data_IF_695750120614
#
_entry.id   IF_695750120614
#
_cell.length_a   1.000
_cell.length_b   1.000
_cell.length_c   1.000
_cell.angle_alpha   90.00
_cell.angle_beta   90.00
_cell.angle_gamma   90.00
#
_symmetry.space_group_name_H-M   'P 1'
#
loop_
_entity.id
_entity.type
_entity.pdbx_description
1 polymer ?
#
# COMPACT_ATOMS: atom_id res chain seq x y z
N UNK A 1 10.39 4.25 -21.14
CA UNK A 1 9.18 3.72 -20.11
C UNK A 1 9.16 4.88 -19.10
N UNK A 2 8.02 4.98 -19.04
CA UNK A 2 7.37 6.47 -18.53
C UNK A 2 7.16 6.67 -16.93
N UNK A 3 7.83 7.71 -16.34
CA UNK A 3 8.40 7.21 -14.89
C UNK A 3 6.62 7.64 -14.46
N UNK A 4 6.14 6.68 -13.20
CA UNK A 4 4.81 6.75 -12.79
C UNK A 4 5.15 6.94 -11.39
N UNK A 5 6.01 7.54 -10.66
CA UNK A 5 6.18 8.20 -9.27
C UNK A 5 7.48 9.21 -9.51
N UNK A 6 7.43 10.58 -8.98
CA UNK A 6 8.90 11.44 -9.33
C UNK A 6 8.60 12.25 -8.33
N UNK A 7 9.83 11.93 -7.53
CA UNK A 7 9.69 13.22 -6.22
C UNK A 7 11.47 13.45 -6.57
N UNK A 8 11.39 15.15 -6.15
CA UNK A 8 11.64 15.90 -6.20
C UNK A 8 12.27 17.06 -5.00
N UNK A 9 13.04 17.13 -4.83
CA UNK A 9 13.68 17.95 -3.24
C UNK A 9 12.49 17.82 -1.99
N UNK A 10 11.63 16.84 -1.75
CA UNK A 10 10.67 16.28 -1.41
C UNK A 10 11.62 17.12 0.35
N UNK A 11 10.50 17.49 1.13
CA UNK A 11 10.71 17.78 2.70
C UNK A 11 9.45 17.68 2.97
N UNK A 12 8.98 16.61 4.10
CA UNK A 12 8.05 16.43 4.74
C UNK A 12 7.97 16.02 6.01
N UNK A 13 6.66 16.28 6.74
CA UNK A 13 6.62 15.48 8.05
C UNK A 13 5.64 16.06 9.36
N UNK A 14 5.59 16.22 10.14
CA UNK A 14 4.57 16.24 10.90
C UNK A 14 4.50 18.01 11.73
N UNK A 15 3.20 18.45 11.41
CA UNK A 15 3.07 19.71 11.95
C UNK A 15 4.06 20.50 11.35
N UNK A 16 5.22 21.11 12.40
CA UNK A 16 6.44 22.03 12.22
C UNK A 16 7.73 21.02 11.69
N UNK A 17 7.75 20.32 12.40
CA UNK A 17 8.49 18.78 12.03
C UNK A 17 8.88 18.57 10.72
N UNK A 18 9.95 18.66 10.53
CA UNK A 18 10.63 18.28 9.17
C UNK A 18 11.23 16.77 9.39
N UNK A 19 10.79 15.88 8.87
CA UNK A 19 11.17 14.65 9.01
C UNK A 19 12.29 14.07 7.90
N UNK A 20 11.82 14.32 6.47
CA UNK A 20 11.74 14.28 5.31
C UNK A 20 13.17 15.73 4.82
N UNK A 21 14.20 15.54 4.04
CA UNK A 21 14.87 16.54 4.01
C UNK A 21 15.34 16.15 2.23
N UNK A 22 14.75 17.10 1.54
CA UNK A 22 15.51 17.11 -0.02
C UNK A 22 15.54 15.91 -0.50
N UNK A 23 14.15 14.76 -0.57
CA UNK A 23 14.47 13.56 -0.87
C UNK A 23 14.28 13.79 -2.64
N UNK A 24 14.91 12.80 -3.43
CA UNK A 24 14.97 12.88 -4.55
C UNK A 24 14.69 11.48 -5.48
N UNK A 25 13.81 10.87 -6.10
CA UNK A 25 14.09 9.78 -6.75
C UNK A 25 12.70 9.90 -7.72
N UNK A 26 13.00 8.86 -8.64
CA UNK A 26 11.99 8.09 -9.67
C UNK A 26 11.49 6.73 -9.51
N UNK A 27 10.43 5.76 -9.80
CA UNK A 27 10.34 4.71 -10.05
C UNK A 27 9.18 4.75 -11.12
N UNK A 28 10.11 4.07 -12.09
CA UNK A 28 8.77 3.72 -13.29
C UNK A 28 8.23 2.81 -13.56
N UNK A 29 6.72 2.39 -14.34
CA UNK A 29 5.64 1.30 -14.14
C UNK A 29 6.42 0.27 -14.18
N UNK A 30 5.93 -1.01 -13.09
CA UNK A 30 5.95 -2.34 -13.22
C UNK A 30 8.22 -1.98 -12.50
N UNK A 31 8.37 -1.27 -12.13
CA UNK A 31 9.52 -0.96 -11.04
C UNK A 31 8.98 -1.09 -9.89
N UNK A 32 10.03 -2.34 -9.36
CA UNK A 32 10.43 -2.45 -7.81
C UNK A 32 11.22 -1.64 -7.15
N UNK A 33 10.78 -0.88 -6.32
CA UNK A 33 12.11 -0.12 -4.93
C UNK A 33 11.59 -0.47 -3.71
N UNK A 34 12.97 -0.86 -3.10
CA UNK A 34 13.51 -1.27 -1.59
C UNK A 34 13.84 0.05 -0.52
N UNK A 35 13.08 0.33 0.39
CA UNK A 35 13.82 1.49 1.46
C UNK A 35 14.33 0.86 1.76
N UNK A 36 15.46 1.43 2.48
CA UNK A 36 15.98 0.13 3.38
C UNK A 36 16.42 1.49 4.08
N UNK A 37 16.82 1.32 5.32
CA UNK A 37 17.46 2.08 6.89
C UNK A 37 16.92 1.99 8.18
N UNK A 38 17.63 2.20 9.26
CA UNK A 38 17.24 2.22 10.82
C UNK A 38 16.10 2.58 11.12
N UNK A 39 15.58 2.41 12.27
CA UNK A 39 14.26 2.99 12.73
C UNK A 39 14.72 4.51 13.30
N UNK A 40 13.74 4.88 12.53
CA UNK A 40 13.80 6.84 12.97
C UNK A 40 13.84 7.49 11.85
N UNK A 41 14.64 6.85 10.18
CA UNK A 41 15.24 7.68 9.03
C UNK A 41 14.31 7.99 8.42
N UNK A 42 13.14 8.17 8.33
CA UNK A 42 12.04 8.61 7.82
C UNK A 42 11.52 7.76 6.70
N UNK A 43 11.52 6.61 7.08
CA UNK A 43 11.10 5.54 5.96
C UNK A 43 9.70 5.66 5.88
N UNK A 44 8.68 5.24 7.22
CA UNK A 44 7.25 5.27 7.29
C UNK A 44 6.80 6.73 6.51
N UNK A 45 7.02 7.76 7.33
CA UNK A 45 7.21 8.92 6.91
C UNK A 45 7.49 9.33 5.50
N UNK A 46 7.90 8.73 4.69
CA UNK A 46 7.70 8.89 3.15
C UNK A 46 6.46 8.30 2.44
N UNK A 47 6.36 6.92 2.91
CA UNK A 47 5.24 5.77 2.46
C UNK A 47 4.11 7.15 2.85
N UNK A 48 4.06 7.55 4.31
CA UNK A 48 2.43 8.29 5.04
C UNK A 48 2.47 9.55 3.97
N UNK A 49 3.46 10.02 3.32
CA UNK A 49 4.15 11.68 2.72
C UNK A 49 2.83 11.20 1.49
N UNK A 50 3.41 10.00 0.83
CA UNK A 50 2.78 9.44 -0.83
C UNK A 50 1.53 9.32 -0.27
N UNK A 51 1.11 8.39 0.77
CA UNK A 51 -0.61 8.34 0.96
C UNK A 51 -0.83 9.46 1.34
N UNK A 52 -0.74 10.90 1.85
CA UNK A 52 -1.24 11.61 2.23
C UNK A 52 -1.95 12.00 3.44
N UNK A 53 -1.08 11.70 4.16
CA UNK A 53 -0.86 11.36 5.96
C UNK A 53 0.20 12.15 6.58
N UNK A 54 0.80 13.27 5.57
CA UNK A 54 2.17 13.88 6.22
C UNK A 54 1.32 15.73 5.75
N UNK A 55 2.86 16.34 6.37
CA UNK A 55 2.30 17.55 5.93
C UNK A 55 3.71 17.92 4.69
N UNK A 56 3.33 18.12 3.60
CA UNK A 56 4.73 18.69 2.65
C UNK A 56 5.14 19.78 3.15
N UNK A 57 6.20 20.13 3.26
CA UNK A 57 6.77 21.45 3.48
C UNK A 57 7.37 22.26 2.30
N UNK A 58 8.14 21.57 1.26
CA UNK A 58 9.13 21.80 0.06
C UNK A 58 8.73 20.56 -0.74
N UNK A 59 9.08 21.19 -1.98
CA UNK A 59 9.66 19.78 -3.08
C UNK A 59 8.65 19.20 -4.25
N UNK A 60 8.67 18.80 -4.93
CA UNK A 60 7.55 18.10 -5.50
C UNK A 60 7.36 16.51 -5.66
N UNK A 61 6.10 16.35 -5.90
CA UNK A 61 5.59 14.74 -6.36
C UNK A 61 4.40 14.47 -7.14
N UNK A 62 5.17 14.21 -8.12
CA UNK A 62 4.07 13.29 -9.34
C UNK A 62 3.92 11.73 -9.23
N UNK A 63 2.68 11.77 -9.39
CA UNK A 63 2.39 9.96 -10.08
C UNK A 63 1.09 10.26 -10.93
N UNK A 64 1.76 9.55 -12.12
CA UNK A 64 1.35 8.95 -13.53
C UNK A 64 1.13 10.67 -13.98
N UNK A 65 1.58 11.63 -13.65
CA UNK A 65 1.81 13.23 -14.74
C UNK A 65 0.77 14.06 -14.20
N UNK A 66 0.23 13.49 -12.50
CA UNK A 66 -0.64 14.41 -11.45
C UNK A 66 0.45 14.78 -10.37
N UNK A 67 0.25 15.81 -10.26
CA UNK A 67 0.80 16.26 -8.92
C UNK A 67 -0.02 15.92 -7.81
N UNK A 68 0.63 15.51 -7.08
CA UNK A 68 0.19 14.74 -5.78
C UNK A 68 -0.44 15.99 -4.10
N UNK A 69 0.79 16.80 -4.35
CA UNK A 69 0.75 18.02 -3.37
C UNK A 69 -0.57 19.19 -3.14
N UNK A 70 -1.68 18.89 -3.94
CA UNK A 70 -2.98 19.41 -4.09
C UNK A 70 -4.10 18.18 -3.86
N UNK A 71 -3.52 16.68 -4.01
CA UNK A 71 -4.58 16.15 -3.13
C UNK A 71 -4.56 15.78 -2.08
N UNK A 72 -6.06 15.51 -1.24
CA UNK A 72 -6.23 15.11 -0.04
C UNK A 72 -6.52 13.34 -0.04
N UNK A 73 -5.84 12.62 0.76
CA UNK A 73 -5.75 10.71 1.03
C UNK A 73 -6.81 10.06 0.43
N UNK A 74 -7.56 10.76 0.18
CA UNK A 74 -9.10 9.83 -0.47
C UNK A 74 -8.63 10.21 -1.90
N UNK A 75 -8.63 11.28 -2.22
CA UNK A 75 -7.75 11.42 -3.75
C UNK A 75 -7.35 10.68 -4.02
N UNK A 76 -6.16 10.63 -3.50
CA UNK A 76 -5.09 9.80 -3.64
C UNK A 76 -5.26 8.21 -3.70
N UNK A 77 -5.68 8.01 -2.99
CA UNK A 77 -6.55 6.34 -3.06
C UNK A 77 -7.50 6.41 -4.35
N UNK A 78 -7.67 6.77 -4.62
CA UNK A 78 -8.74 7.04 -6.23
C UNK A 78 -7.97 7.24 -6.73
N UNK A 79 -6.89 8.01 -6.85
CA UNK A 79 -5.88 8.32 -7.75
C UNK A 79 -4.84 7.32 -8.40
N UNK A 80 -4.75 5.40 -7.54
CA UNK A 80 -4.66 4.59 -7.72
C UNK A 80 -3.25 3.96 -6.87
N UNK A 81 -3.08 4.96 -5.30
CA UNK A 81 -2.36 4.61 -4.62
C UNK A 81 -2.92 3.70 -3.50
N UNK A 82 -2.74 2.55 -3.53
CA UNK A 82 -2.71 1.01 -2.11
C UNK A 82 -1.81 1.55 -1.27
N UNK A 83 -2.43 1.37 -0.03
CA UNK A 83 -1.31 1.80 0.73
C UNK A 83 -1.53 0.11 2.22
N UNK A 84 -1.06 -0.38 2.78
CA UNK A 84 -0.35 -1.15 3.46
C UNK A 84 0.33 -0.27 4.96
N UNK A 85 -0.04 -0.05 5.94
CA UNK A 85 0.66 0.32 6.64
C UNK A 85 0.68 -0.45 7.96
N UNK A 86 2.28 -0.27 8.60
CA UNK A 86 2.75 -1.11 9.54
C UNK A 86 1.49 -1.67 10.67
N UNK A 87 0.49 -0.74 10.74
CA UNK A 87 -0.67 -1.20 11.64
C UNK A 87 -1.60 -1.92 11.22
N UNK A 88 -1.31 -2.51 9.98
CA UNK A 88 -2.65 -3.03 9.21
C UNK A 88 -3.59 -2.43 9.35
N UNK A 89 -4.08 -1.44 10.17
CA UNK A 89 -5.55 -0.71 9.90
C UNK A 89 -6.40 -1.61 9.30
N UNK A 90 -7.02 -2.53 10.07
CA UNK A 90 -7.74 -3.57 8.72
C UNK A 90 -9.42 -2.75 10.29
N UNK A 91 -10.30 -2.89 9.52
CA UNK A 91 -11.42 -2.90 9.69
C UNK A 91 -12.12 -3.98 11.07
N UNK A 92 -11.64 -3.83 12.12
CA UNK A 92 -12.14 -5.15 13.74
C UNK A 92 -13.14 -5.50 13.78
N UNK A 93 -14.51 -4.82 13.32
CA UNK A 93 -15.66 -5.29 13.19
C UNK A 93 -16.16 -5.55 12.34
N UNK A 94 -15.51 -5.41 11.09
CA UNK A 94 -16.41 -6.17 9.87
C UNK A 94 -15.57 -7.77 9.82
N UNK A 95 -16.27 -8.17 8.92
CA UNK A 95 -16.24 -9.70 8.55
C UNK A 95 -14.41 -8.99 7.65
N UNK A 96 -14.11 -10.57 7.43
CA UNK A 96 -12.96 -10.56 6.51
C UNK A 96 -13.30 -9.82 4.54
N UNK A 97 -14.63 -10.60 4.33
CA UNK A 97 -15.06 -10.22 2.92
C UNK A 97 -16.11 -9.11 3.40
N UNK A 98 -16.26 -7.95 3.80
CA UNK A 98 -16.76 -6.97 4.39
C UNK A 98 -15.10 -5.86 4.53
N UNK A 99 -14.47 -6.38 5.12
CA UNK A 99 -13.31 -5.70 4.48
C UNK A 99 -12.53 -5.41 3.86
N UNK A 100 -12.69 -5.97 2.58
CA UNK A 100 -12.58 -6.54 1.22
C UNK A 100 -13.37 -5.61 0.57
N UNK A 101 -14.90 -6.13 0.40
CA UNK A 101 -15.53 -5.74 -0.43
C UNK A 101 -16.44 -3.70 -0.33
N UNK A 102 -16.01 -3.29 1.20
CA UNK A 102 -16.18 -2.30 1.65
C UNK A 102 -15.06 -0.95 1.13
N UNK A 103 -13.93 -1.18 0.90
CA UNK A 103 -12.83 -0.77 -0.12
C UNK A 103 -12.72 -1.08 -2.09
N UNK A 104 -13.09 -1.86 -2.02
CA UNK A 104 -13.05 -2.31 -3.48
C UNK A 104 -13.68 -1.26 -4.67
N UNK A 105 -12.94 -1.52 -5.41
CA UNK A 105 -13.08 -0.31 -6.63
C UNK A 105 -13.09 -0.76 -7.90
N UNK A 106 -13.50 -0.31 -9.09
CA UNK A 106 -12.96 -0.75 -10.30
C UNK A 106 -12.20 -0.51 -10.65
N UNK A 107 -11.19 -1.59 -11.59
CA UNK A 107 -9.88 -1.11 -12.18
C UNK A 107 -10.30 0.04 -12.98
N UNK A 108 -9.17 1.27 -13.12
CA UNK A 108 -9.29 2.14 -14.28
C UNK A 108 -9.31 1.81 -15.40
N UNK A 109 -9.63 2.49 -16.71
CA UNK A 109 -9.39 2.23 -17.68
C UNK A 109 -7.98 1.95 -18.50
N UNK A 110 -7.38 0.75 -19.02
CA UNK A 110 -6.20 0.23 -19.52
C UNK A 110 -5.67 0.27 -18.24
N UNK A 111 -5.92 -0.24 -16.96
CA UNK A 111 -5.01 -0.76 -16.32
C UNK A 111 -4.94 -2.02 -15.59
N UNK A 112 -5.42 -3.32 -16.02
CA UNK A 112 -5.23 -4.37 -16.17
C UNK A 112 -6.70 -4.89 -16.71
N UNK A 113 -6.19 -6.19 -17.80
CA UNK A 113 -7.23 -7.16 -17.84
C UNK A 113 -7.45 -7.95 -17.01
N UNK A 114 -6.98 -8.15 -15.77
CA UNK A 114 -7.60 -8.94 -14.32
C UNK A 114 -7.12 -8.15 -13.26
N UNK A 115 -8.56 -7.33 -12.93
CA UNK A 115 -8.74 -6.76 -12.15
C UNK A 115 -8.40 -7.55 -10.58
N UNK A 116 -8.41 -6.98 -9.65
CA UNK A 116 -8.28 -7.69 -8.06
C UNK A 116 -9.56 -7.41 -7.71
N UNK A 117 -10.61 -8.63 -7.18
CA UNK A 117 -11.23 -9.07 -6.77
C UNK A 117 -11.44 -9.21 -5.65
N UNK A 118 -12.10 -9.42 -4.54
CA UNK A 118 -12.65 -10.21 -3.16
C UNK A 118 -11.92 -11.72 -3.44
N UNK A 119 -12.51 -12.41 -4.52
CA UNK A 119 -12.36 -13.62 -5.02
C UNK A 119 -10.35 -13.60 -5.43
N UNK A 120 -10.33 -12.93 -6.16
CA UNK A 120 -8.79 -12.85 -6.79
C UNK A 120 -7.86 -12.82 -5.34
N UNK A 121 -8.43 -12.20 -4.96
CA UNK A 121 -7.52 -11.96 -2.86
C UNK A 121 -7.82 -13.13 -2.49
N UNK A 122 -8.58 -14.33 -2.49
CA UNK A 122 -8.75 -15.21 -1.94
C UNK A 122 -7.86 -16.21 -2.80
N UNK A 123 -7.87 -16.23 -4.19
CA UNK A 123 -6.34 -17.28 -4.48
C UNK A 123 -5.14 -16.92 -4.18
N UNK A 124 -4.78 -15.44 -3.96
CA UNK A 124 -3.86 -15.27 -3.27
C UNK A 124 -4.12 -15.71 -2.14
N UNK A 125 -4.48 -15.27 -0.97
CA UNK A 125 -4.40 -15.73 0.03
C UNK A 125 -5.54 -16.77 0.80
N UNK A 126 -5.57 -17.84 -0.03
CA UNK A 126 -6.62 -19.33 0.61
C UNK A 126 -7.08 -19.04 2.22
N UNK A 127 -6.22 -19.12 3.24
CA UNK A 127 -6.47 -18.73 4.54
C UNK A 127 -7.31 -17.55 4.61
N UNK A 128 -7.53 -16.49 3.68
CA UNK A 128 -8.75 -15.45 4.27
C UNK A 128 -10.26 -15.94 3.55
N UNK A 129 -10.02 -17.04 2.57
CA UNK A 129 -11.02 -17.66 2.18
C UNK A 129 -11.74 -18.52 2.94
N UNK A 130 -10.98 -19.12 3.62
CA UNK A 130 -11.47 -20.46 4.69
C UNK A 130 -11.98 -19.37 6.02
N UNK A 131 -11.47 -17.98 6.16
CA UNK A 131 -12.01 -17.11 6.81
C UNK A 131 -13.19 -16.11 6.62
N UNK A 132 -13.63 -16.17 5.54
CA UNK A 132 -14.61 -15.20 4.84
C UNK A 132 -15.42 -14.50 6.10
N UNK A 133 -16.38 -15.08 6.43
CA UNK A 133 -17.15 -14.65 7.67
C UNK A 133 -16.47 -14.58 8.80
N UNK A 134 -15.07 -14.48 9.49
CA UNK A 134 -14.67 -14.36 10.37
C UNK A 134 -14.42 -12.90 10.59
N UNK A 135 -14.37 -11.97 11.81
CA UNK A 135 -14.32 -10.62 12.18
C UNK A 135 -12.63 -10.59 12.13
N UNK A 136 -12.34 -9.22 11.65
CA UNK A 136 -10.59 -8.83 11.82
C UNK A 136 -10.49 -9.30 13.12
N UNK A 137 -11.05 -9.18 14.11
CA UNK A 137 -10.68 -9.56 15.73
C UNK A 137 -10.10 -11.14 16.04
N UNK A 138 -10.98 -11.85 15.10
CA UNK A 138 -10.88 -13.41 15.01
C UNK A 138 -9.52 -14.05 14.18
N UNK A 139 -9.03 -12.72 13.62
CA UNK A 139 -7.62 -12.96 12.81
C UNK A 139 -6.41 -13.10 13.60
N UNK A 140 -5.44 -14.35 13.47
CA UNK A 140 -3.92 -14.04 13.67
C UNK A 140 -3.11 -12.91 13.31
N UNK A 141 -2.43 -12.47 13.92
CA UNK A 141 -1.50 -11.34 13.47
C UNK A 141 -1.25 -11.66 11.44
N UNK A 142 -0.40 -12.37 11.45
CA UNK A 142 -0.63 -13.07 9.96
C UNK A 142 -1.30 -12.91 9.00
N UNK A 143 -2.94 -13.58 9.23
CA UNK A 143 -3.60 -13.19 8.91
C UNK A 143 -4.55 -11.61 8.17
N UNK A 144 -4.43 -11.28 9.61
CA UNK A 144 -4.42 -9.08 9.37
C UNK A 144 -3.58 -8.52 8.70
N UNK A 145 -2.25 -9.05 8.24
CA UNK A 145 -1.26 -8.67 7.43
C UNK A 145 -1.82 -8.93 6.03
N UNK A 146 -2.38 -10.45 5.73
CA UNK A 146 -2.94 -10.62 4.29
C UNK A 146 -4.15 -9.82 4.44
N UNK A 147 -4.87 -9.71 5.14
CA UNK A 147 -6.45 -9.17 4.95
C UNK A 147 -5.76 -7.55 4.33
N UNK A 148 -4.75 -6.92 5.21
CA UNK A 148 -4.27 -5.51 5.16
C UNK A 148 -3.85 -5.51 4.04
N UNK A 149 -2.95 -6.60 2.94
CA UNK A 149 -2.74 -6.59 1.67
C UNK A 149 -3.78 -6.56 0.68
N UNK A 150 -4.89 -7.75 0.89
CA UNK A 150 -5.74 -7.55 0.07
C UNK A 150 -6.90 -6.64 -0.07
N UNK A 151 -6.61 -5.68 1.04
CA UNK A 151 -7.81 -4.34 0.90
C UNK A 151 -6.82 -3.60 0.22
N UNK A 152 -5.39 -3.41 0.08
CA UNK A 152 -4.49 -2.50 -0.77
C UNK A 152 -4.95 -3.05 -2.26
N UNK A 153 -5.16 -4.14 -2.53
CA UNK A 153 -4.86 -4.77 -3.70
C UNK A 153 -6.04 -4.63 -4.48
N UNK A 154 -7.42 -4.96 -3.57
CA UNK A 154 -8.87 -4.64 -4.25
C UNK A 154 -9.45 -3.13 -4.90
N UNK A 155 -8.08 -2.17 -4.65
CA UNK A 155 -8.14 -0.71 -4.84
C UNK A 155 -7.68 -0.56 -5.97
N UNK A 156 -7.27 -1.88 -7.02
CA UNK A 156 -6.56 -1.78 -8.08
C UNK A 156 -5.50 -0.80 -8.02
N UNK A 157 -4.49 -0.80 -7.45
CA UNK A 157 -3.61 0.23 -7.54
C UNK A 157 -2.91 -0.14 -8.65
N UNK A 158 -1.70 1.41 -8.72
CA UNK A 158 -0.70 1.40 -9.72
C UNK A 158 0.39 1.76 -8.82
N UNK A 159 0.49 1.95 -8.02
CA UNK A 159 1.31 2.28 -6.67
C UNK A 159 0.82 1.29 -5.32
N UNK A 160 1.84 0.57 -4.99
CA UNK A 160 1.34 -0.75 -4.09
C UNK A 160 2.64 -0.14 -2.41
N UNK A 161 2.07 0.95 -1.82
CA UNK A 161 2.87 1.30 -0.78
C UNK A 161 3.14 -0.13 0.55
N UNK A 162 4.32 -0.41 0.78
CA UNK A 162 4.43 -1.84 1.33
C UNK A 162 4.98 -0.78 2.75
N UNK A 163 5.02 -0.86 3.92
CA UNK A 163 5.14 -0.30 5.54
C UNK A 163 5.20 -1.21 6.37
N UNK A 164 6.79 -1.39 6.34
CA UNK A 164 7.66 -2.95 7.36
C UNK A 164 6.42 -4.07 7.00
N UNK A 165 5.87 -4.65 5.77
CA UNK A 165 4.91 -5.58 5.91
C UNK A 165 5.03 -6.89 6.16
N UNK A 166 6.45 -7.35 7.14
CA UNK A 166 6.38 -8.83 7.42
C UNK A 166 6.71 -8.65 8.95
N UNK A 167 6.97 -6.92 9.27
CA UNK A 167 7.29 -7.12 10.99
C UNK A 167 6.64 -8.04 11.85
N UNK A 168 7.49 -8.37 12.86
CA UNK A 168 6.48 -9.08 13.99
C UNK A 168 5.90 -10.26 13.65
N UNK A 169 6.03 -10.76 12.23
CA UNK A 169 5.47 -11.82 11.64
C UNK A 169 6.29 -13.20 12.10
N UNK A 170 5.22 -14.43 12.51
CA UNK A 170 6.13 -15.87 12.78
C UNK A 170 6.83 -16.42 11.19
N UNK A 171 7.84 -17.09 11.04
CA UNK A 171 8.81 -17.09 10.20
C UNK A 171 7.47 -18.02 8.50
N UNK A 172 6.85 -18.86 8.95
CA UNK A 172 6.12 -19.01 7.97
C UNK A 172 5.15 -18.41 7.23
N UNK A 173 5.01 -17.07 7.95
CA UNK A 173 3.56 -16.08 8.07
C UNK A 173 4.48 -15.35 6.43
N UNK A 174 6.15 -14.89 7.30
CA UNK A 174 6.93 -13.73 6.54
C UNK A 174 7.15 -14.54 4.87
N UNK A 175 7.31 -16.14 4.67
CA UNK A 175 7.42 -17.16 3.50
C UNK A 175 6.45 -16.90 2.93
N UNK A 176 4.96 -16.62 3.14
CA UNK A 176 3.76 -16.75 2.18
C UNK A 176 3.88 -15.48 1.79
N UNK A 177 3.59 -14.16 2.58
CA UNK A 177 3.51 -12.78 2.45
C UNK A 177 4.71 -12.26 1.02
N UNK A 178 6.09 -12.71 1.58
CA UNK A 178 7.11 -12.90 0.24
C UNK A 178 7.02 -13.48 -1.06
N UNK A 179 6.20 -14.71 -1.15
CA UNK A 179 5.75 -15.65 -2.08
C UNK A 179 4.74 -14.79 -3.09
N UNK A 180 3.57 -14.00 -2.20
CA UNK A 180 2.73 -12.94 -2.65
C UNK A 180 2.70 -11.48 -3.22
N UNK A 181 4.29 -11.08 -2.33
CA UNK A 181 5.01 -10.11 -2.81
C UNK A 181 5.77 -10.05 -4.36
N UNK A 182 6.41 -11.40 -4.78
CA UNK A 182 6.56 -11.79 -5.64
C UNK A 182 6.00 -11.93 -6.80
N UNK A 183 4.83 -12.49 -6.62
CA UNK A 183 3.73 -12.51 -7.35
C UNK A 183 3.10 -11.33 -8.09
N UNK A 184 2.59 -10.44 -7.23
CA UNK A 184 2.70 -9.08 -7.45
C UNK A 184 3.79 -8.56 -7.95
N UNK A 185 4.85 -8.53 -7.86
CA UNK A 185 5.66 -7.55 -8.62
C UNK A 185 6.38 -8.28 -9.80
N UNK A 186 6.14 -9.29 -10.21
CA UNK A 186 6.19 -10.31 -11.53
C UNK A 186 5.30 -10.86 -12.00
N UNK A 187 4.02 -10.98 -11.96
CA UNK A 187 2.80 -11.51 -12.63
C UNK A 187 1.99 -10.28 -12.71
N UNK A 188 1.68 -9.88 -12.16
CA UNK A 188 0.65 -8.17 -12.23
C UNK A 188 1.44 -7.08 -12.10
#
# INVERSE_FOLDING_TARGET
>A
MSELLKIDELSAGYGEAVVLQNISFSLAEGETMALLGRNGTGKTTLLDTLAGATRQHAGRIEFAGCALHTLPSHQRAASGIGWVPQERNIFKSLTVHENLTSVARIPRDGQSSRPWTPERVYEMFPRLAERKTNLGTQLSGGEQQMLAVGRALVLNPRLLLLDEPLEGLAPIIVEELLRAIARITREE
#
